data_IF_113869869694
#
_entry.id   IF_113869869694
#
_cell.length_a   1.000
_cell.length_b   1.000
_cell.length_c   1.000
_cell.angle_alpha   90.00
_cell.angle_beta   90.00
_cell.angle_gamma   90.00
#
_symmetry.space_group_name_H-M   'P 1'
#
loop_
_entity.id
_entity.type
_entity.pdbx_description
1 polymer ?
#
# COMPACT_ATOMS: atom_id res chain seq x y z
N UNK A 1 2.69 -12.21 4.62
CA UNK A 1 2.39 -11.07 4.99
C UNK A 1 0.56 -11.17 5.15
N UNK A 2 -0.39 -12.34 4.62
CA UNK A 2 -1.28 -12.77 4.77
C UNK A 2 -2.04 -13.41 5.57
N UNK A 3 -1.18 -14.30 6.20
CA UNK A 3 -1.48 -15.26 7.32
C UNK A 3 -1.71 -14.50 8.81
N UNK A 4 -2.44 -15.07 9.06
CA UNK A 4 -3.26 -14.55 10.57
C UNK A 4 -2.78 -15.78 11.71
N UNK A 5 -2.79 -15.99 12.96
CA UNK A 5 -2.77 -16.58 14.02
C UNK A 5 -2.05 -17.97 13.70
N UNK A 6 -0.58 -18.53 13.05
CA UNK A 6 0.06 -19.14 13.66
C UNK A 6 -0.45 -21.03 13.61
N UNK A 7 -1.58 -20.99 13.28
CA UNK A 7 -2.33 -22.45 12.59
C UNK A 7 -1.68 -22.91 11.41
N UNK A 8 -0.72 -23.67 12.00
CA UNK A 8 0.57 -24.69 11.34
C UNK A 8 -0.48 -25.53 10.53
N UNK A 9 -1.53 -26.05 11.03
CA UNK A 9 -2.32 -27.21 10.23
C UNK A 9 -3.27 -26.85 9.13
N UNK A 10 -3.69 -25.80 9.28
CA UNK A 10 -4.74 -25.01 8.68
C UNK A 10 -3.77 -24.76 7.18
N UNK A 11 -2.35 -23.86 7.79
CA UNK A 11 -1.46 -23.75 7.04
C UNK A 11 -1.33 -24.93 6.44
N UNK A 12 -0.78 -26.06 6.89
CA UNK A 12 -0.14 -27.61 5.99
C UNK A 12 -1.28 -28.24 5.62
N UNK A 13 -2.43 -28.16 5.82
CA UNK A 13 -3.61 -28.48 4.68
C UNK A 13 -3.81 -27.35 3.76
N UNK A 14 -3.47 -26.12 3.86
CA UNK A 14 -3.54 -24.99 2.61
C UNK A 14 -2.28 -25.72 1.82
N UNK A 15 -1.15 -26.56 2.35
CA UNK A 15 -0.08 -26.07 1.72
C UNK A 15 0.36 -27.85 0.94
N UNK A 16 -0.81 -28.55 0.89
CA UNK A 16 -1.12 -29.34 0.20
C UNK A 16 -0.48 -28.90 -1.43
N UNK A 17 0.12 -28.64 -2.27
CA UNK A 17 0.12 -28.18 -3.20
C UNK A 17 -0.71 -27.44 -4.50
N UNK A 18 -2.49 -27.70 -4.03
CA UNK A 18 -3.59 -27.20 -4.96
C UNK A 18 -4.35 -26.15 -4.60
N UNK A 19 -3.79 -25.46 -3.48
CA UNK A 19 -4.51 -24.52 -2.61
C UNK A 19 -3.93 -23.02 -2.47
N UNK A 20 -2.80 -23.12 -1.86
CA UNK A 20 -2.35 -22.01 -1.64
C UNK A 20 -1.21 -21.17 -2.66
N UNK A 21 -1.38 -21.69 -4.05
CA UNK A 21 -0.61 -21.33 -5.12
C UNK A 21 -1.82 -20.39 -5.83
N UNK A 22 -2.91 -20.74 -5.70
CA UNK A 22 -4.29 -20.37 -6.11
C UNK A 22 -4.20 -18.50 -5.05
N UNK A 23 -4.69 -19.48 -3.45
CA UNK A 23 -5.22 -17.87 -2.78
C UNK A 23 -4.06 -16.85 -3.04
N UNK A 24 -2.69 -16.71 -2.98
CA UNK A 24 -1.61 -15.81 -2.82
C UNK A 24 -1.44 -15.35 -4.26
N UNK A 25 -1.88 -15.99 -5.07
CA UNK A 25 -2.06 -15.41 -6.83
C UNK A 25 -3.48 -14.83 -7.28
N UNK A 26 -4.74 -15.39 -6.52
CA UNK A 26 -5.95 -15.32 -6.42
C UNK A 26 -6.24 -13.24 -5.89
N UNK A 27 -6.25 -13.57 -4.97
CA UNK A 27 -6.64 -11.95 -4.42
C UNK A 27 -5.74 -10.75 -5.29
N UNK A 28 -4.15 -10.92 -5.38
CA UNK A 28 -3.77 -9.77 -6.59
C UNK A 28 -4.63 -9.87 -7.98
N UNK A 29 -4.97 -11.40 -8.16
CA UNK A 29 -5.38 -11.94 -10.02
C UNK A 29 -7.02 -10.99 -9.52
N UNK A 30 -7.67 -11.17 -9.04
CA UNK A 30 -9.04 -10.51 -8.68
C UNK A 30 -8.83 -8.69 -8.27
N UNK A 31 -7.99 -8.73 -7.82
CA UNK A 31 -8.04 -7.00 -7.61
C UNK A 31 -7.28 -6.36 -9.08
N UNK A 32 -6.66 -6.75 -9.46
CA UNK A 32 -6.03 -6.43 -10.78
C UNK A 32 -7.36 -6.42 -11.74
N UNK A 33 -7.65 -7.78 -12.26
CA UNK A 33 -9.24 -8.15 -12.52
C UNK A 33 -9.84 -6.48 -12.37
N UNK A 34 -10.15 -6.17 -11.30
CA UNK A 34 -11.28 -5.49 -10.96
C UNK A 34 -10.61 -3.97 -11.25
N UNK A 35 -9.57 -3.74 -11.00
CA UNK A 35 -8.95 -2.52 -11.61
C UNK A 35 -9.32 -2.34 -13.01
N UNK A 36 -8.95 -3.35 -13.70
CA UNK A 36 -9.08 -3.85 -15.60
C UNK A 36 -10.84 -3.46 -15.48
N UNK A 37 -11.69 -3.76 -14.83
CA UNK A 37 -12.53 -3.71 -15.36
C UNK A 37 -13.32 -2.17 -15.38
N UNK A 38 -12.87 -1.48 -14.27
CA UNK A 38 -13.15 -0.76 -13.52
C UNK A 38 -12.95 0.52 -14.95
N UNK A 39 -11.63 0.60 -15.84
CA UNK A 39 -10.87 1.51 -16.15
C UNK A 39 -11.22 0.98 -17.71
N UNK A 40 -11.91 0.05 -18.28
CA UNK A 40 -12.40 0.03 -19.41
C UNK A 40 -14.15 0.43 -19.27
N UNK A 41 -14.29 0.37 -18.10
CA UNK A 41 -16.00 1.25 -17.93
C UNK A 41 -15.65 2.09 -17.98
N UNK A 42 -14.92 2.91 -17.56
CA UNK A 42 -14.53 4.22 -17.49
C UNK A 42 -13.92 4.82 -19.01
N UNK A 43 -13.03 4.46 -19.99
CA UNK A 43 -12.78 4.45 -21.16
C UNK A 43 -14.32 4.21 -22.07
N UNK A 44 -14.99 3.82 -21.88
CA UNK A 44 -16.12 3.60 -23.09
C UNK A 44 -16.90 4.58 -22.55
N UNK A 45 -17.17 5.05 -21.23
CA UNK A 45 -17.87 6.24 -20.78
C UNK A 45 -17.43 7.72 -21.16
N UNK A 46 -16.05 7.77 -21.96
CA UNK A 46 -15.24 8.85 -21.35
C UNK A 46 -15.49 9.45 -23.09
N UNK A 47 -14.97 10.69 -23.59
CA UNK A 47 -15.24 11.48 -24.73
C UNK A 47 -13.87 11.14 -25.06
N UNK A 48 -13.56 11.39 -26.73
CA UNK A 48 -12.67 10.60 -27.23
C UNK A 48 -11.13 11.33 -26.99
N UNK A 49 -11.06 12.94 -26.27
CA UNK A 49 -10.56 13.25 -25.64
C UNK A 49 -9.61 12.18 -24.75
N UNK A 50 -10.46 12.42 -23.52
CA UNK A 50 -10.17 11.80 -22.25
C UNK A 50 -9.73 10.02 -22.54
N UNK A 51 -10.42 9.18 -23.76
CA UNK A 51 -9.52 8.16 -23.44
C UNK A 51 -8.32 8.07 -23.78
N UNK A 52 -7.66 9.27 -24.17
CA UNK A 52 -6.09 9.20 -24.04
C UNK A 52 -5.42 8.94 -22.82
N UNK A 53 -5.64 9.69 -22.07
CA UNK A 53 -5.38 9.85 -20.83
C UNK A 53 -5.72 8.24 -19.82
N UNK A 54 -6.53 7.75 -20.34
CA UNK A 54 -7.15 6.81 -19.38
C UNK A 54 -6.31 6.04 -19.64
N UNK A 55 -5.24 5.44 -18.20
CA UNK A 55 -4.37 3.88 -18.33
C UNK A 55 -5.59 2.45 -17.91
N UNK A 56 -4.57 1.72 -18.82
CA UNK A 56 -5.93 0.79 -19.26
C UNK A 56 -5.09 -0.68 -18.40
N UNK A 57 -3.79 -0.71 -18.13
CA UNK A 57 -2.61 -1.87 -17.98
C UNK A 57 -3.03 -1.97 -16.27
N UNK A 58 -3.63 -2.64 -15.85
CA UNK A 58 -3.62 -2.74 -14.21
C UNK A 58 -1.90 -3.25 -13.23
N UNK A 59 -1.35 -3.32 -14.11
CA UNK A 59 0.44 -3.59 -13.98
C UNK A 59 0.50 -2.04 -13.46
N UNK A 60 0.76 -0.88 -15.07
CA UNK A 60 1.61 -0.32 -14.46
C UNK A 60 0.36 0.41 -13.92
N UNK A 61 -0.82 0.48 -13.40
CA UNK A 61 -1.63 1.59 -12.09
C UNK A 61 -0.66 1.00 -10.84
N UNK A 62 -0.66 -0.65 -10.99
CA UNK A 62 -0.32 -1.39 -9.52
C UNK A 62 1.29 -0.56 -9.30
N UNK A 63 2.10 -0.80 -10.12
CA UNK A 63 3.56 -0.09 -9.61
C UNK A 63 3.32 1.23 -9.15
N UNK A 64 2.61 2.64 -10.43
CA UNK A 64 2.56 3.49 -10.53
C UNK A 64 2.13 3.64 -8.82
N UNK A 65 1.00 3.32 -8.17
CA UNK A 65 0.30 3.57 -7.38
C UNK A 65 1.34 3.17 -5.98
N UNK A 66 1.65 2.28 -6.19
CA UNK A 66 2.72 1.38 -5.02
C UNK A 66 4.10 3.05 -5.19
N UNK A 67 4.61 3.29 -5.84
CA UNK A 67 6.06 3.99 -6.25
C UNK A 67 5.39 5.29 -5.45
N UNK A 68 3.71 6.25 -5.74
CA UNK A 68 3.27 6.85 -5.40
C UNK A 68 3.23 7.09 -3.49
N UNK A 69 2.94 5.99 -2.74
CA UNK A 69 2.46 5.63 -1.86
C UNK A 69 3.97 5.73 -1.20
N UNK A 70 5.12 4.70 -1.53
CA UNK A 70 6.09 4.96 -0.95
C UNK A 70 6.92 6.52 -0.14
N UNK A 71 7.25 6.26 1.29
CA UNK A 71 8.10 7.25 1.78
C UNK A 71 9.52 7.47 1.66
N UNK A 72 10.23 8.46 1.12
CA UNK A 72 11.37 8.86 1.52
C UNK A 72 12.00 8.75 2.85
N UNK A 73 11.66 9.32 4.03
CA UNK A 73 12.02 9.67 4.79
C UNK A 73 11.20 8.91 5.92
N UNK A 74 11.59 7.93 6.86
CA UNK A 74 10.31 7.71 8.39
C UNK A 74 11.25 8.44 9.06
N UNK A 75 10.40 7.68 10.97
CA UNK A 75 10.81 8.38 12.02
C UNK A 75 11.13 6.89 12.57
N UNK A 76 12.28 7.11 13.56
CA UNK A 76 12.51 5.67 14.35
C UNK A 76 13.02 6.48 15.81
N UNK A 77 12.15 5.75 16.70
CA UNK A 77 11.85 6.37 17.74
C UNK A 77 13.33 6.08 18.61
N UNK A 78 14.20 6.61 19.15
CA UNK A 78 15.59 7.35 20.00
C UNK A 78 15.11 7.67 21.25
N UNK A 79 15.60 6.81 22.35
CA UNK A 79 15.54 7.01 23.80
C UNK A 79 16.37 7.68 24.38
N UNK A 80 16.38 8.91 24.90
CA UNK A 80 17.63 10.06 25.17
C UNK A 80 17.09 11.31 26.55
N UNK A 81 18.14 10.85 27.68
CA UNK A 81 17.41 11.52 28.97
C UNK A 81 15.67 10.96 29.14
N UNK A 82 15.71 10.01 29.15
CA UNK A 82 14.38 9.61 29.85
C UNK A 82 13.30 9.80 28.59
N UNK A 83 13.31 10.52 27.59
CA UNK A 83 12.34 10.95 26.71
C UNK A 83 12.20 10.28 25.59
N UNK A 84 11.72 9.59 24.51
CA UNK A 84 11.59 9.05 23.70
C UNK A 84 11.26 10.27 21.93
N UNK A 85 12.22 10.28 21.26
CA UNK A 85 12.28 11.27 20.29
C UNK A 85 12.45 10.70 18.64
N UNK A 86 11.66 11.08 17.72
CA UNK A 86 10.77 10.69 16.48
C UNK A 86 12.05 11.18 15.56
N UNK A 87 12.99 10.33 15.49
CA UNK A 87 14.55 11.12 15.23
C UNK A 87 14.37 10.73 13.80
N UNK A 88 14.39 11.57 12.20
CA UNK A 88 13.86 10.81 10.90
C UNK A 88 14.98 10.55 10.35
N UNK A 89 14.70 9.54 9.49
CA UNK A 89 15.86 8.64 9.14
C UNK A 89 15.53 8.32 7.62
N UNK A 90 16.53 8.60 6.68
CA UNK A 90 16.21 8.39 5.44
C UNK A 90 15.77 6.66 5.05
N UNK A 91 15.18 5.83 4.24
CA UNK A 91 14.00 4.87 4.11
C UNK A 91 14.98 4.03 3.03
N UNK A 92 15.60 2.57 3.13
CA UNK A 92 16.11 2.20 2.39
C UNK A 92 15.19 1.66 1.18
N UNK A 93 15.48 1.64 -0.10
CA UNK A 93 14.31 0.80 -1.12
C UNK A 93 13.00 -0.51 -0.63
N UNK A 94 13.91 -1.66 -0.36
CA UNK A 94 12.97 -2.39 0.24
C UNK A 94 12.16 -1.56 1.56
N UNK A 95 12.67 -0.99 2.44
CA UNK A 95 11.76 -0.74 3.49
C UNK A 95 10.77 0.38 3.21
N UNK A 96 11.04 0.95 1.91
CA UNK A 96 10.02 2.19 1.25
C UNK A 96 8.86 1.37 0.67
N UNK A 97 9.26 0.11 -0.01
CA UNK A 97 8.22 -0.75 -0.91
C UNK A 97 7.18 -1.37 0.27
N UNK A 98 7.86 -1.93 1.23
CA UNK A 98 7.79 -2.72 2.29
C UNK A 98 6.80 -1.87 3.09
N UNK A 99 6.87 -0.93 3.55
CA UNK A 99 5.53 0.66 4.05
C UNK A 99 4.52 0.84 3.15
N UNK A 100 4.68 0.98 1.97
CA UNK A 100 3.58 1.40 0.86
C UNK A 100 2.54 0.01 0.77
N UNK A 101 3.21 -1.07 0.59
CA UNK A 101 2.25 -2.48 0.57
C UNK A 101 1.47 -2.54 2.12
N UNK A 102 2.57 -2.60 3.22
CA UNK A 102 1.74 -2.52 4.47
C UNK A 102 0.66 -1.64 4.76
N UNK A 103 0.69 -0.32 4.45
CA UNK A 103 -0.11 0.79 4.73
C UNK A 103 -1.54 0.47 3.52
N UNK A 104 -1.59 0.19 2.29
CA UNK A 104 -2.67 -0.22 1.65
C UNK A 104 -3.56 -1.30 2.17
N UNK A 105 -2.81 -2.55 2.50
CA UNK A 105 -3.27 -3.59 3.09
C UNK A 105 -4.21 -3.37 4.44
N UNK A 106 -3.21 -2.40 5.43
CA UNK A 106 -3.83 -2.30 6.84
C UNK A 106 -4.92 -0.91 6.80
N UNK A 107 -5.15 0.17 5.66
CA UNK A 107 -6.40 0.54 5.22
C UNK A 107 -7.53 -0.50 5.00
N UNK A 108 -7.17 -1.27 3.65
CA UNK A 108 -8.48 -2.10 3.23
C UNK A 108 -8.90 -2.63 4.71
N UNK A 109 -8.08 -3.39 5.69
CA UNK A 109 -8.49 -4.28 6.09
C UNK A 109 -9.31 -3.86 7.80
N UNK A 110 -8.97 -1.90 8.08
CA UNK A 110 -9.33 -1.43 9.70
C UNK A 110 -10.51 -0.47 8.99
N UNK A 111 -10.07 0.31 7.90
CA UNK A 111 -11.50 1.29 7.92
C UNK A 111 -12.24 0.83 6.58
N UNK A 112 -12.36 0.20 5.82
CA UNK A 112 -13.60 -0.35 4.66
C UNK A 112 -14.29 -1.19 5.18
N UNK A 113 -15.36 -0.37 4.96
CA UNK A 113 -16.52 -1.66 5.19
C UNK A 113 -16.17 -3.34 5.70
N UNK A 114 -16.96 -3.71 6.46
CA UNK A 114 -16.50 -5.52 6.49
C UNK A 114 -17.55 -6.28 5.50
N UNK A 115 -18.27 -5.76 5.08
CA UNK A 115 -19.21 -6.84 4.11
C UNK A 115 -18.71 -6.60 2.95
N UNK A 116 -17.68 -5.20 1.95
CA UNK A 116 -16.83 -5.29 0.83
C UNK A 116 -15.35 -6.11 1.06
N UNK A 117 -15.80 -7.07 -0.48
CA UNK A 117 -14.70 -7.56 -0.33
C UNK A 117 -13.09 -7.27 -0.48
N UNK A 118 -12.02 -7.74 0.07
CA UNK A 118 -11.13 -7.08 -0.22
C UNK A 118 -10.30 -7.01 -1.22
N UNK A 119 -10.75 -7.44 -2.58
CA UNK A 119 -10.72 -7.06 -3.80
C UNK A 119 -10.56 -5.77 -4.63
N UNK A 120 -12.12 -5.65 -4.31
CA UNK A 120 -12.92 -4.24 -4.80
C UNK A 120 -12.41 -3.24 -3.84
N UNK A 121 -11.79 -3.61 -2.39
CA UNK A 121 -11.13 -2.35 -1.29
C UNK A 121 -10.00 -2.43 -1.84
N UNK A 122 -9.54 -3.24 -2.77
CA UNK A 122 -7.89 -3.26 -2.50
C UNK A 122 -7.52 -1.59 -3.94
N UNK A 123 -9.01 -2.29 -5.18
CA UNK A 123 -8.95 -1.56 -6.49
C UNK A 123 -9.36 -0.15 -5.69
N UNK A 124 -10.20 -0.07 -5.15
CA UNK A 124 -10.29 1.46 -5.37
C UNK A 124 -9.08 1.56 -4.68
N UNK A 125 -8.32 1.64 -3.90
CA UNK A 125 -7.41 2.82 -2.71
C UNK A 125 -6.22 2.34 -4.29
N UNK A 126 -5.86 1.32 -4.90
CA UNK A 126 -4.74 1.13 -5.95
C UNK A 126 -5.63 2.41 -7.34
N UNK A 127 -6.73 2.43 -7.41
CA UNK A 127 -7.01 3.68 -8.28
C UNK A 127 -7.02 5.26 -7.72
N UNK A 128 -6.90 5.50 -6.29
CA UNK A 128 -6.95 6.44 -5.36
C UNK A 128 -5.88 7.19 -5.65
N UNK A 129 -4.27 6.09 -4.79
CA UNK A 129 -3.13 6.21 -4.97
C UNK A 129 -2.14 6.45 -6.27
N UNK A 130 -2.97 5.74 -7.43
CA UNK A 130 -2.52 6.00 -8.80
C UNK A 130 -2.70 7.61 -9.25
N UNK A 131 -3.91 8.70 -8.62
CA UNK A 131 -4.18 9.61 -9.08
C UNK A 131 -3.72 10.30 -7.71
N UNK A 132 -2.77 10.32 -7.01
CA UNK A 132 -2.11 10.83 -5.43
C UNK A 132 -3.26 11.21 -4.54
N UNK A 133 -4.26 10.22 -4.98
CA UNK A 133 -5.15 10.92 -3.69
C UNK A 133 -5.80 9.68 -2.75
N UNK A 134 -6.29 9.55 -1.55
CA UNK A 134 -6.48 8.59 -0.41
C UNK A 134 -6.25 8.54 0.36
N UNK A 135 -6.51 7.91 1.42
CA UNK A 135 -6.13 7.81 2.77
C UNK A 135 -4.58 7.28 3.17
N UNK A 136 -3.95 7.17 2.28
CA UNK A 136 -2.46 5.76 2.11
C UNK A 136 -1.63 7.06 1.31
N UNK A 137 -1.81 7.70 0.61
CA UNK A 137 -1.11 8.82 0.39
C UNK A 137 -1.36 10.45 1.30
N UNK A 138 -1.91 10.27 2.26
CA UNK A 138 -1.95 11.25 3.37
C UNK A 138 -1.76 10.80 4.47
N UNK A 139 -1.07 9.29 4.98
CA UNK A 139 -0.18 9.39 5.84
C UNK A 139 0.77 9.17 5.45
N UNK A 140 1.37 9.20 3.65
CA UNK A 140 3.01 9.05 3.47
C UNK A 140 3.29 10.97 3.76
N UNK A 141 2.22 12.18 3.46
CA UNK A 141 2.48 12.97 3.38
C UNK A 141 2.04 13.65 5.29
N UNK A 142 1.68 13.05 6.02
CA UNK A 142 1.54 13.15 7.80
C UNK A 142 2.94 12.87 7.99
N UNK A 143 3.62 11.62 7.65
CA UNK A 143 4.79 11.26 7.87
C UNK A 143 6.40 12.06 7.42
N UNK A 144 6.26 12.67 6.31
CA UNK A 144 6.89 13.56 5.86
C UNK A 144 7.16 15.02 6.63
N UNK A 145 5.62 15.57 6.99
CA UNK A 145 5.54 16.73 7.51
C UNK A 145 6.45 16.16 8.83
N UNK A 146 5.87 15.74 9.82
CA UNK A 146 6.20 14.92 11.27
C UNK A 146 7.72 14.54 10.97
N UNK A 147 8.11 14.54 9.72
CA UNK A 147 9.83 14.15 9.58
C UNK A 147 10.90 15.51 9.30
N UNK A 148 9.61 16.51 8.70
CA UNK A 148 10.26 17.76 8.36
C UNK A 148 10.29 18.89 9.74
N UNK A 149 9.37 18.93 10.93
CA UNK A 149 9.07 19.21 12.30
C UNK A 149 10.33 18.47 12.83
N UNK A 150 10.62 17.61 12.93
CA UNK A 150 11.52 16.68 13.65
C UNK A 150 13.20 17.32 13.14
N UNK A 151 13.21 18.10 11.99
CA UNK A 151 14.56 17.85 11.24
C UNK A 151 15.70 17.99 11.92
N UNK A 152 15.40 18.66 12.70
CA UNK A 152 16.55 18.97 13.91
C UNK A 152 16.95 17.88 14.89
N UNK A 153 16.22 16.99 15.19
CA UNK A 153 16.29 15.44 15.97
C UNK A 153 17.61 14.67 15.37
N UNK A 154 17.72 14.95 13.59
CA UNK A 154 18.43 14.36 13.07
C UNK A 154 19.91 13.80 13.44
N UNK A 155 20.57 14.39 14.69
CA UNK A 155 21.52 14.72 15.20
C UNK A 155 21.75 13.12 16.00
N UNK A 156 20.76 12.95 16.45
CA UNK A 156 20.60 12.15 17.38
C UNK A 156 20.80 10.23 16.58
N UNK A 157 20.97 10.49 15.52
CA UNK A 157 21.65 9.31 14.81
C UNK A 157 23.32 9.14 15.12
N UNK A 158 23.15 7.96 15.10
CA UNK A 158 25.01 7.27 15.53
C UNK A 158 24.98 6.30 14.90
N UNK A 159 24.67 6.18 13.31
CA UNK A 159 24.64 5.18 12.27
C UNK A 159 24.55 6.11 10.95
#
# INVERSE_FOLDING_TARGET
MMMKGGNKVLARSLMTKEAWGVLVHWIPWQTLEAVKRKQFEKYHAASPEERAAIERNPYTIFHQALKNCEPVIGLVPILKGGHFYQVPVPLSDRRRRFMAMKWMITECREKKPRRMLMPEKLSQELLEAFHNQGPVIRRKHDMHKMAEANRALAHYRWW
#
